data_IF_988531530044
#
_entry.id   IF_988531530044
#
_cell.length_a   1.000
_cell.length_b   1.000
_cell.length_c   1.000
_cell.angle_alpha   90.00
_cell.angle_beta   90.00
_cell.angle_gamma   90.00
#
_symmetry.space_group_name_H-M   'P 1'
#
loop_
_entity.id
_entity.type
_entity.pdbx_description
1 polymer ?
#
# COMPACT_ATOMS: atom_id res chain seq x y z
N UNK A 1 -19.69 -38.86 39.85
CA UNK A 1 -18.15 -38.01 39.78
C UNK A 1 -18.39 -37.22 39.07
N UNK A 2 -18.62 -35.85 39.64
CA UNK A 2 -19.27 -34.75 38.55
C UNK A 2 -18.37 -33.30 39.04
N UNK A 3 -17.14 -33.43 37.59
CA UNK A 3 -16.66 -32.48 38.04
C UNK A 3 -16.72 -31.09 37.86
N UNK A 4 -16.48 -30.26 38.84
CA UNK A 4 -17.08 -28.70 38.53
C UNK A 4 -16.31 -28.05 37.56
N UNK A 5 -16.91 -28.09 36.39
CA UNK A 5 -16.87 -26.86 35.33
C UNK A 5 -16.53 -25.47 36.30
N UNK A 6 -16.40 -25.09 37.10
CA UNK A 6 -16.16 -23.75 37.85
C UNK A 6 -14.99 -22.81 37.08
N UNK A 7 -15.26 -22.54 35.83
CA UNK A 7 -14.35 -21.53 35.23
C UNK A 7 -14.93 -20.41 35.65
N UNK A 8 -14.29 -19.31 36.19
CA UNK A 8 -14.53 -18.16 36.54
C UNK A 8 -14.22 -17.17 35.65
N UNK A 9 -15.45 -16.77 35.57
CA UNK A 9 -16.02 -16.00 33.86
C UNK A 9 -15.05 -13.89 34.33
N UNK A 10 -15.07 -13.97 35.61
CA UNK A 10 -14.38 -12.76 35.87
C UNK A 10 -13.09 -12.83 35.91
N UNK A 11 -12.29 -13.92 35.75
CA UNK A 11 -10.61 -13.78 35.25
C UNK A 11 -10.13 -13.86 33.87
N UNK A 12 -10.61 -12.63 33.41
CA UNK A 12 -9.91 -12.24 32.23
C UNK A 12 -8.25 -12.02 32.28
N UNK A 13 -7.46 -13.04 32.01
CA UNK A 13 -5.78 -12.88 32.57
C UNK A 13 -5.51 -11.07 31.97
N UNK A 14 -5.07 -10.71 32.81
CA UNK A 14 -4.69 -9.81 32.87
C UNK A 14 -3.12 -9.75 32.53
N UNK A 15 -2.93 -9.85 31.32
CA UNK A 15 -1.41 -10.13 30.57
C UNK A 15 -1.64 -8.86 29.74
N UNK A 16 -0.83 -8.41 29.96
CA UNK A 16 -1.19 -6.94 29.11
C UNK A 16 -0.13 -7.44 27.47
N UNK A 17 -1.11 -7.04 27.10
CA UNK A 17 -0.24 -7.36 25.13
C UNK A 17 1.09 -6.93 25.25
N UNK A 18 1.52 -7.12 24.38
CA UNK A 18 3.04 -6.72 23.55
C UNK A 18 3.08 -5.06 23.86
N UNK A 19 4.14 -4.10 24.50
CA UNK A 19 3.95 -3.01 23.63
C UNK A 19 5.27 -2.89 22.62
N UNK A 20 4.19 -2.77 21.68
CA UNK A 20 5.00 -2.10 20.26
C UNK A 20 5.44 -0.63 19.90
N UNK A 21 5.51 0.01 20.92
CA UNK A 21 5.33 1.53 20.52
C UNK A 21 7.16 2.14 20.79
N UNK A 22 7.37 1.39 21.50
CA UNK A 22 8.65 1.61 21.97
C UNK A 22 10.01 1.14 20.47
N UNK A 23 9.88 0.07 20.03
CA UNK A 23 9.88 -0.06 19.24
C UNK A 23 9.67 0.63 17.39
N UNK A 24 8.42 0.87 17.77
CA UNK A 24 8.32 1.50 16.57
C UNK A 24 8.62 3.32 16.38
N UNK A 25 8.84 3.41 17.95
CA UNK A 25 9.39 5.04 17.96
C UNK A 25 10.99 5.17 17.57
N UNK A 26 11.68 4.19 17.70
CA UNK A 26 13.60 4.43 17.88
C UNK A 26 13.73 4.72 15.76
N UNK A 27 14.59 5.68 15.91
CA UNK A 27 15.07 6.06 14.15
C UNK A 27 15.81 4.52 13.51
N UNK A 28 15.58 4.77 12.25
CA UNK A 28 15.96 3.80 11.18
C UNK A 28 17.36 3.78 11.49
N UNK A 29 18.33 2.57 11.73
CA UNK A 29 19.90 2.26 11.53
C UNK A 29 20.38 2.71 10.89
N UNK A 30 21.74 3.36 10.74
CA UNK A 30 22.54 3.29 9.89
C UNK A 30 23.40 2.72 9.06
N UNK A 31 23.35 1.69 10.03
CA UNK A 31 24.44 0.08 9.47
C UNK A 31 24.11 -0.76 9.03
N UNK A 32 23.96 -1.60 7.76
CA UNK A 32 23.51 -2.87 7.24
C UNK A 32 23.11 -4.24 8.24
N UNK A 33 24.68 -4.12 9.51
CA UNK A 33 24.10 -5.40 10.48
C UNK A 33 23.33 -4.88 11.38
N UNK A 34 23.70 -3.84 12.12
CA UNK A 34 22.68 -3.15 12.95
C UNK A 34 20.83 -3.27 12.23
N UNK A 35 20.72 -3.11 11.05
CA UNK A 35 19.51 -3.13 10.68
C UNK A 35 18.98 -4.52 10.35
N UNK A 36 19.95 -5.59 10.39
CA UNK A 36 19.46 -6.83 10.01
C UNK A 36 19.58 -7.45 11.74
N UNK A 37 20.22 -7.27 12.75
CA UNK A 37 19.80 -7.83 14.09
C UNK A 37 18.74 -7.20 14.37
N UNK A 38 18.39 -5.88 14.47
CA UNK A 38 16.72 -4.96 14.77
C UNK A 38 15.51 -6.25 14.05
N UNK A 39 15.79 -6.27 12.57
CA UNK A 39 14.87 -7.02 11.55
C UNK A 39 14.66 -8.33 12.19
N UNK A 40 15.58 -9.05 12.75
CA UNK A 40 15.60 -10.19 13.50
C UNK A 40 14.87 -10.03 14.68
N UNK A 41 14.82 -9.48 15.31
CA UNK A 41 14.03 -8.69 16.95
C UNK A 41 12.40 -8.17 16.58
N UNK A 42 12.97 -7.64 15.68
CA UNK A 42 11.33 -7.28 15.18
C UNK A 42 10.25 -8.60 14.74
N UNK A 43 11.05 -9.79 13.85
CA UNK A 43 10.40 -10.66 13.90
C UNK A 43 10.36 -11.72 14.95
N UNK A 44 10.99 -11.37 15.88
CA UNK A 44 10.51 -12.40 17.24
C UNK A 44 9.29 -11.69 18.37
N UNK A 45 9.40 -10.50 18.03
CA UNK A 45 8.23 -9.56 18.47
C UNK A 45 7.12 -9.74 17.87
N UNK A 46 6.95 -10.13 16.08
CA UNK A 46 5.66 -10.02 15.91
C UNK A 46 5.26 -11.48 15.71
N UNK A 47 6.01 -12.49 16.33
CA UNK A 47 5.37 -13.53 16.64
C UNK A 47 4.75 -13.99 17.94
N UNK A 48 5.23 -12.89 18.74
CA UNK A 48 4.46 -12.51 20.36
C UNK A 48 3.28 -11.53 20.27
N UNK A 49 3.04 -10.80 19.00
CA UNK A 49 1.78 -10.23 18.62
C UNK A 49 0.72 -11.18 18.31
N UNK A 50 1.41 -12.19 17.18
CA UNK A 50 0.58 -12.88 16.17
C UNK A 50 -0.04 -14.06 17.57
N UNK A 51 0.97 -14.66 18.64
CA UNK A 51 0.26 -15.25 19.59
C UNK A 51 -0.90 -14.90 20.94
N UNK A 52 -0.61 -12.95 20.67
CA UNK A 52 -1.38 -12.23 21.63
C UNK A 52 -2.62 -11.87 21.25
N UNK A 53 -2.64 -11.65 19.36
CA UNK A 53 -3.81 -12.01 18.65
C UNK A 53 -4.50 -13.35 18.62
N UNK A 54 -4.08 -14.43 18.53
CA UNK A 54 -4.81 -15.52 18.84
C UNK A 54 -5.45 -15.40 19.96
N UNK A 55 -5.22 -15.61 21.31
CA UNK A 55 -5.57 -15.83 22.64
C UNK A 55 -6.86 -14.60 22.27
N UNK A 56 -6.54 -13.39 21.77
CA UNK A 56 -8.04 -12.89 21.82
C UNK A 56 -9.06 -13.35 20.70
N UNK A 57 -9.01 -14.09 19.88
CA UNK A 57 -9.87 -14.66 18.89
C UNK A 57 -10.38 -15.91 19.49
N UNK A 58 -9.89 -16.39 20.47
CA UNK A 58 -10.21 -17.81 20.90
C UNK A 58 -11.21 -17.01 22.39
N UNK A 59 -10.93 -16.29 22.78
CA UNK A 59 -11.71 -15.80 23.46
C UNK A 59 -13.36 -15.58 22.81
N UNK A 60 -13.05 -14.52 21.32
CA UNK A 60 -14.05 -14.45 20.60
C UNK A 60 -15.11 -15.66 20.02
N UNK A 61 -13.75 -17.04 19.40
CA UNK A 61 -14.72 -18.29 19.50
C UNK A 61 -15.28 -18.99 20.81
N UNK A 62 -14.75 -18.86 22.02
CA UNK A 62 -15.27 -19.71 22.95
C UNK A 62 -17.04 -18.97 23.50
N UNK A 63 -16.67 -17.48 23.00
CA UNK A 63 -18.45 -17.08 22.91
C UNK A 63 -18.96 -16.95 21.53
N UNK A 64 -18.81 -18.29 20.38
CA UNK A 64 -19.58 -18.30 19.81
C UNK A 64 -19.23 -17.32 18.55
N UNK A 65 -18.61 -16.41 18.37
CA UNK A 65 -18.60 -14.85 18.00
C UNK A 65 -17.57 -14.47 17.05
N UNK A 66 -17.65 -13.84 15.92
CA UNK A 66 -16.69 -13.43 14.90
C UNK A 66 -16.56 -11.70 15.12
N UNK A 67 -15.60 -11.27 14.37
CA UNK A 67 -15.20 -9.65 14.78
C UNK A 67 -16.52 -9.04 14.37
N UNK A 68 -17.41 -9.75 13.39
CA UNK A 68 -18.49 -8.86 12.73
C UNK A 68 -19.39 -8.85 12.75
N UNK A 69 -19.79 -10.25 14.33
CA UNK A 69 -21.39 -10.66 14.32
C UNK A 69 -22.28 -9.59 15.26
N UNK A 70 -23.30 -9.27 15.07
CA UNK A 70 -23.76 -8.09 16.32
C UNK A 70 -24.67 -8.50 17.38
N UNK A 71 -23.73 -7.70 18.07
CA UNK A 71 -23.73 -7.98 19.48
C UNK A 71 -25.51 -7.38 20.10
N UNK A 72 -26.02 -7.23 19.06
CA UNK A 72 -27.94 -7.16 19.62
C UNK A 72 -28.95 -8.24 19.10
N UNK A 73 -29.70 -8.10 19.56
CA UNK A 73 -30.75 -8.76 19.05
C UNK A 73 -31.70 -8.10 18.02
N UNK A 74 -32.90 -8.95 17.25
CA UNK A 74 -33.28 -8.32 16.22
C UNK A 74 -34.49 -7.13 16.70
N UNK A 75 -34.88 -7.12 18.06
CA UNK A 75 -35.41 -6.37 18.70
C UNK A 75 -34.87 -5.08 19.49
N UNK A 76 -33.34 -4.89 18.83
CA UNK A 76 -32.36 -4.04 19.01
C UNK A 76 -31.74 -4.11 21.18
N UNK A 77 -32.10 -5.02 21.72
CA UNK A 77 -31.36 -5.02 23.46
C UNK A 77 -30.19 -6.17 23.02
N UNK A 78 -29.05 -5.72 24.02
CA UNK A 78 -28.19 -6.73 24.23
C UNK A 78 -28.89 -7.94 24.31
N UNK A 79 -27.28 -8.97 23.60
CA UNK A 79 -27.80 -10.45 24.06
C UNK A 79 -27.11 -11.00 24.93
N UNK A 80 -28.14 -11.17 26.06
CA UNK A 80 -28.19 -11.73 27.69
C UNK A 80 -27.39 -13.22 27.82
N UNK A 81 -27.03 -13.43 26.54
CA UNK A 81 -26.32 -14.77 26.84
C UNK A 81 -24.93 -15.17 26.47
N UNK A 82 -24.33 -13.67 26.12
CA UNK A 82 -22.96 -13.49 25.81
C UNK A 82 -22.10 -12.61 26.95
N UNK A 83 -21.04 -12.82 27.17
CA UNK A 83 -20.07 -11.71 27.85
C UNK A 83 -19.93 -10.43 26.71
N UNK A 84 -21.21 -9.63 26.70
CA UNK A 84 -20.27 -8.57 25.58
C UNK A 84 -19.49 -7.58 25.82
N UNK A 85 -18.69 -7.41 27.61
CA UNK A 85 -17.47 -7.03 27.64
C UNK A 85 -16.37 -7.75 27.22
N UNK A 86 -16.70 -9.00 27.15
CA UNK A 86 -15.33 -9.45 26.65
C UNK A 86 -15.16 -9.30 25.55
N UNK A 87 -16.20 -10.01 24.82
CA UNK A 87 -16.73 -9.85 23.29
C UNK A 87 -15.91 -8.30 22.62
N UNK A 88 -16.06 -6.94 23.40
CA UNK A 88 -16.54 -5.57 22.42
C UNK A 88 -14.52 -5.61 23.14
N UNK A 89 -14.15 -5.77 24.53
CA UNK A 89 -12.89 -5.47 24.76
C UNK A 89 -11.59 -6.78 23.63
N UNK A 90 -11.88 -7.32 23.55
CA UNK A 90 -11.14 -9.02 22.65
C UNK A 90 -11.06 -7.85 21.26
N UNK A 91 -12.41 -7.73 20.70
CA UNK A 91 -12.36 -7.26 19.26
C UNK A 91 -11.73 -5.76 19.16
N UNK A 92 -11.43 -5.37 20.04
CA UNK A 92 -11.12 -3.55 20.30
C UNK A 92 -9.38 -4.14 20.40
N UNK A 93 -9.02 -4.74 21.05
CA UNK A 93 -7.77 -5.62 21.54
C UNK A 93 -7.02 -6.48 19.59
N UNK A 94 -8.11 -6.93 19.12
CA UNK A 94 -7.80 -7.28 18.42
C UNK A 94 -7.27 -6.61 16.66
N UNK A 95 -7.87 -5.27 16.66
CA UNK A 95 -7.99 -4.35 15.90
C UNK A 95 -7.05 -3.50 16.26
N UNK A 96 -6.44 -3.06 17.30
CA UNK A 96 -5.35 -2.90 17.68
C UNK A 96 -3.98 -3.28 17.79
N UNK A 97 -4.09 -4.60 17.33
CA UNK A 97 -2.86 -5.52 17.58
C UNK A 97 -2.48 -5.98 15.60
N UNK A 98 -3.95 -5.61 15.20
CA UNK A 98 -3.92 -5.71 13.83
C UNK A 98 -3.17 -4.41 13.19
N UNK A 99 -3.28 -3.59 13.12
CA UNK A 99 -2.75 -2.39 13.05
C UNK A 99 -1.08 -1.89 13.72
N UNK A 100 -1.10 -2.28 15.11
CA UNK A 100 0.41 -2.75 15.56
C UNK A 100 1.36 -3.61 14.60
N UNK A 101 0.63 -4.82 14.28
CA UNK A 101 1.14 -5.93 13.15
C UNK A 101 1.41 -5.59 11.89
N UNK A 102 0.75 -4.87 11.70
CA UNK A 102 0.90 -4.11 10.09
C UNK A 102 1.75 -2.82 9.98
N UNK A 103 2.20 -1.96 11.20
CA UNK A 103 3.19 -0.96 11.09
C UNK A 103 4.39 -1.60 11.77
N UNK A 104 4.66 -2.59 12.66
CA UNK A 104 5.93 -3.54 12.81
C UNK A 104 6.32 -4.07 10.99
N UNK A 105 5.38 -5.04 10.23
CA UNK A 105 5.78 -5.59 8.99
C UNK A 105 6.41 -4.53 8.15
N UNK A 106 6.22 -3.38 8.11
CA UNK A 106 6.21 -1.86 7.45
C UNK A 106 7.56 -1.74 7.47
N UNK A 107 8.09 -1.48 9.33
CA UNK A 107 9.30 -1.13 9.37
C UNK A 107 9.97 -2.40 9.44
N UNK A 108 9.86 -3.49 9.44
CA UNK A 108 11.20 -5.08 8.92
C UNK A 108 11.13 -4.76 7.60
N UNK A 109 10.15 -4.26 6.35
CA UNK A 109 10.52 -4.17 5.39
C UNK A 109 11.75 -3.14 5.14
N UNK A 110 11.15 -1.68 5.73
CA UNK A 110 12.30 -0.95 5.85
C UNK A 110 13.54 -1.12 6.12
N UNK A 111 13.96 -2.41 7.31
CA UNK A 111 14.95 -2.52 7.68
C UNK A 111 16.03 -3.13 6.47
N UNK A 112 15.28 -4.39 6.23
CA UNK A 112 15.80 -5.63 5.18
C UNK A 112 16.12 -4.86 3.75
N UNK A 113 15.35 -3.57 3.71
CA UNK A 113 15.57 -2.72 2.54
C UNK A 113 17.40 -2.20 2.67
N UNK A 114 17.13 -1.84 4.04
CA UNK A 114 18.64 -1.40 4.23
C UNK A 114 19.75 -1.73 4.38
N UNK A 115 18.95 -3.03 4.98
CA UNK A 115 20.13 -4.46 4.67
C UNK A 115 20.61 -4.76 3.50
N UNK A 116 19.87 -4.97 2.97
CA UNK A 116 20.20 -5.18 1.47
C UNK A 116 21.17 -4.30 0.58
N UNK A 117 20.51 -3.08 0.98
CA UNK A 117 21.02 -1.78 0.26
C UNK A 117 22.46 -1.59 0.85
N UNK A 118 22.49 -1.26 2.36
CA UNK A 118 23.77 -0.54 2.90
C UNK A 118 24.95 -1.77 2.37
N UNK A 119 25.44 -2.96 1.78
CA UNK A 119 25.99 -3.08 1.13
C UNK A 119 26.51 -2.89 0.34
N UNK A 120 25.97 -2.14 -0.50
CA UNK A 120 26.06 -1.07 -1.35
C UNK A 120 26.66 0.33 -1.68
N UNK A 121 26.56 0.82 -0.47
CA UNK A 121 27.12 1.97 0.30
C UNK A 121 28.52 2.65 -0.59
N UNK A 122 28.77 2.90 -1.56
CA UNK A 122 29.06 3.80 -2.44
C UNK A 122 28.13 4.26 -3.47
N UNK A 123 27.54 5.59 -3.03
CA UNK A 123 26.81 5.94 -4.20
C UNK A 123 25.01 5.82 -3.44
N UNK A 124 24.66 7.08 -3.12
CA UNK A 124 23.14 7.86 -3.50
C UNK A 124 22.98 8.05 -2.20
N UNK A 125 23.05 9.39 -1.43
CA UNK A 125 22.00 10.01 -0.38
C UNK A 125 21.05 10.81 -1.41
N UNK A 126 19.84 10.63 -1.34
CA UNK A 126 18.76 11.54 -1.49
C UNK A 126 18.58 11.54 -2.94
N UNK A 127 17.32 10.69 -3.22
CA UNK A 127 15.88 10.29 -3.58
C UNK A 127 15.02 9.87 -3.48
N UNK A 128 13.87 9.78 -3.44
CA UNK A 128 12.86 8.93 -3.33
C UNK A 128 13.42 7.78 -4.25
N UNK A 129 13.12 5.98 -3.50
CA UNK A 129 12.87 5.29 -3.94
C UNK A 129 12.25 4.60 -5.56
N UNK A 130 13.79 5.12 -6.33
CA UNK A 130 13.09 4.94 -7.89
C UNK A 130 13.19 3.29 -7.39
N UNK A 131 12.15 2.76 -7.15
CA UNK A 131 12.06 0.77 -7.62
C UNK A 131 12.30 1.41 -8.95
N UNK A 132 13.66 0.97 -9.72
CA UNK A 132 14.06 0.60 -11.14
C UNK A 132 12.93 -0.68 -11.30
N UNK A 133 11.92 -0.55 -10.92
CA UNK A 133 10.65 -1.42 -11.81
C UNK A 133 11.35 -1.33 -13.23
N UNK A 134 11.85 -2.24 -13.92
CA UNK A 134 11.73 -2.04 -15.52
C UNK A 134 10.25 -2.12 -15.82
N UNK A 135 10.43 -0.22 -15.77
CA UNK A 135 8.90 -0.48 -16.01
C UNK A 135 8.51 -0.10 -18.08
N UNK A 136 7.76 -1.52 -17.98
CA UNK A 136 7.95 -1.73 -19.53
C UNK A 136 7.17 -0.35 -20.32
N UNK A 137 8.03 -0.03 -21.19
CA UNK A 137 6.86 1.30 -22.02
C UNK A 137 6.10 0.20 -23.15
N UNK A 138 4.65 0.59 -22.78
CA UNK A 138 3.93 0.24 -23.41
C UNK A 138 3.34 0.83 -24.86
N UNK A 139 3.90 2.12 -25.45
CA UNK A 139 3.67 3.48 -26.03
C UNK A 139 5.07 4.34 -26.31
N UNK A 140 5.26 4.26 -27.85
CA UNK A 140 5.80 5.52 -28.25
C UNK A 140 5.08 6.59 -28.97
N UNK A 141 5.88 8.01 -28.84
CA UNK A 141 5.04 8.99 -29.40
C UNK A 141 5.96 8.94 -30.63
N UNK A 142 4.99 8.80 -31.80
CA UNK A 142 5.33 9.10 -32.91
C UNK A 142 5.49 10.81 -33.92
N UNK A 143 4.56 11.05 -33.30
CA UNK A 143 4.24 12.80 -33.65
C UNK A 143 3.60 13.35 -32.36
N UNK A 144 3.70 14.95 -32.31
CA UNK A 144 3.23 15.74 -31.88
C UNK A 144 3.04 17.08 -32.20
N UNK A 145 1.66 17.78 -32.57
CA UNK A 145 1.57 18.71 -33.09
C UNK A 145 1.59 20.51 -32.86
N UNK A 146 2.15 20.64 -33.25
CA UNK A 146 2.28 22.19 -33.34
C UNK A 146 1.07 23.10 -32.11
N UNK A 147 1.09 23.98 -30.78
CA UNK A 147 0.03 24.47 -30.14
C UNK A 147 -0.79 23.20 -29.48
N UNK A 148 -0.65 21.68 -29.35
CA UNK A 148 -1.30 21.14 -28.97
C UNK A 148 -0.87 20.98 -27.77
N UNK A 149 -2.19 20.75 -26.49
CA UNK A 149 -1.99 20.15 -25.20
C UNK A 149 -0.89 19.17 -24.96
N UNK A 150 -0.48 17.88 -25.50
CA UNK A 150 1.00 17.53 -25.71
C UNK A 150 2.29 18.38 -25.85
N UNK A 151 2.07 18.92 -26.66
CA UNK A 151 3.54 20.20 -26.92
C UNK A 151 3.66 20.84 -26.03
N UNK A 152 2.46 21.44 -25.35
CA UNK A 152 1.86 22.56 -24.38
C UNK A 152 2.69 21.78 -22.61
N UNK A 153 2.18 20.57 -22.75
CA UNK A 153 3.14 19.50 -21.59
C UNK A 153 4.19 19.21 -21.94
N UNK A 154 5.27 19.66 -22.90
CA UNK A 154 6.66 19.10 -22.85
C UNK A 154 6.83 18.13 -23.69
N UNK A 155 5.66 16.97 -24.03
CA UNK A 155 5.72 15.63 -25.05
C UNK A 155 6.40 15.74 -26.24
N UNK A 156 7.51 15.09 -26.67
CA UNK A 156 8.30 15.02 -27.66
C UNK A 156 8.36 13.74 -28.82
N UNK A 157 8.31 14.03 -29.84
CA UNK A 157 8.50 12.96 -30.82
C UNK A 157 9.50 11.79 -30.14
N UNK A 158 9.33 10.37 -30.67
CA UNK A 158 10.29 9.44 -29.90
C UNK A 158 10.20 9.19 -28.34
N UNK A 159 9.28 10.19 -27.55
CA UNK A 159 9.43 9.92 -26.08
C UNK A 159 8.29 8.09 -25.92
N UNK A 160 8.85 7.46 -25.00
CA UNK A 160 8.63 5.95 -24.68
C UNK A 160 7.30 5.99 -23.64
N UNK A 161 6.03 6.08 -23.58
CA UNK A 161 5.24 6.69 -22.54
C UNK A 161 4.96 5.19 -21.65
N UNK A 162 5.52 4.99 -20.38
CA UNK A 162 6.14 4.17 -19.09
C UNK A 162 4.42 4.29 -18.31
N UNK A 163 4.36 5.06 -18.27
CA UNK A 163 2.62 5.27 -17.40
C UNK A 163 1.78 6.75 -18.08
N UNK A 164 0.86 6.38 -18.01
CA UNK A 164 -0.76 7.42 -18.61
C UNK A 164 -1.92 7.20 -17.95
N UNK A 165 -1.34 8.51 -16.84
CA UNK A 165 -2.94 8.13 -15.82
C UNK A 165 -3.03 6.88 -14.94
N UNK A 166 -4.07 6.40 -15.28
CA UNK A 166 -4.25 5.13 -14.60
C UNK A 166 -3.43 3.87 -15.54
N UNK A 167 -3.49 4.20 -16.62
CA UNK A 167 -2.64 3.24 -17.86
C UNK A 167 -1.57 3.09 -17.32
N UNK A 168 -1.03 1.52 -17.33
CA UNK A 168 0.34 1.12 -17.28
C UNK A 168 0.52 -0.55 -18.45
N UNK A 169 2.16 -0.43 -18.57
CA UNK A 169 2.06 -1.70 -19.14
C UNK A 169 1.62 -3.12 -18.98
N UNK A 170 1.17 -3.42 -17.35
CA UNK A 170 0.41 -4.06 -17.18
C UNK A 170 -0.78 -4.59 -17.20
N UNK A 171 -1.82 -3.41 -17.52
CA UNK A 171 -2.92 -3.38 -18.31
C UNK A 171 -3.08 -4.14 -19.10
N UNK A 172 -4.39 -5.22 -19.28
CA UNK A 172 -4.71 -6.28 -20.45
C UNK A 172 -4.80 -5.42 -21.57
N UNK A 173 -5.32 -4.16 -21.67
CA UNK A 173 -5.93 -3.53 -23.03
C UNK A 173 -4.50 -2.66 -23.64
N UNK A 174 -3.59 -2.09 -22.36
CA UNK A 174 -2.49 -1.32 -23.41
C UNK A 174 -2.71 0.19 -23.45
N UNK A 175 -2.54 0.07 -24.53
CA UNK A 175 -2.63 1.59 -25.15
C UNK A 175 -4.28 1.66 -25.35
N UNK A 176 -4.86 0.59 -25.33
CA UNK A 176 -6.29 1.01 -26.19
C UNK A 176 -7.07 0.83 -24.99
N UNK A 177 -6.61 0.64 -23.74
CA UNK A 177 -7.66 1.74 -22.10
C UNK A 177 -7.29 2.93 -22.50
N UNK A 178 -6.53 4.08 -23.32
CA UNK A 178 -6.54 5.34 -23.19
C UNK A 178 -8.09 5.64 -24.08
N UNK A 179 -8.53 4.69 -24.98
CA UNK A 179 -9.98 5.24 -25.80
C UNK A 179 -10.85 4.67 -24.62
N UNK A 180 -10.45 4.15 -23.01
CA UNK A 180 -12.10 4.00 -22.64
C UNK A 180 -12.26 5.48 -22.45
N UNK A 181 -13.72 5.38 -21.87
CA UNK A 181 -14.72 6.54 -21.78
C UNK A 181 -14.08 7.03 -20.18
N UNK A 182 -13.83 7.94 -19.59
CA UNK A 182 -13.13 8.38 -18.67
C UNK A 182 -11.61 8.54 -18.35
N UNK A 183 -10.86 8.08 -19.28
CA UNK A 183 -9.30 8.42 -19.08
C UNK A 183 -8.97 9.38 -19.69
N UNK A 184 -9.15 10.15 -20.52
CA UNK A 184 -9.03 11.03 -21.24
C UNK A 184 -10.53 11.98 -21.16
N UNK A 185 -10.53 13.28 -20.09
CA UNK A 185 -11.45 13.70 -19.84
C UNK A 185 -10.92 15.62 -20.31
N UNK A 186 -11.53 16.28 -20.57
CA UNK A 186 -11.51 17.65 -20.78
C UNK A 186 -11.00 18.30 -19.84
N UNK A 187 -10.08 19.16 -19.69
CA UNK A 187 -9.94 20.26 -18.87
C UNK A 187 -9.10 18.99 -17.21
N UNK A 188 -9.32 17.46 -17.47
CA UNK A 188 -8.80 16.74 -15.78
C UNK A 188 -7.42 16.94 -16.29
N UNK A 189 -6.38 16.86 -15.57
CA UNK A 189 -4.78 16.90 -15.44
C UNK A 189 -4.40 15.77 -15.42
N UNK A 190 -3.53 14.77 -16.53
CA UNK A 190 -3.49 13.43 -16.13
C UNK A 190 -1.72 13.45 -16.21
N UNK A 191 -1.56 12.74 -15.40
CA UNK A 191 -0.20 12.38 -15.11
C UNK A 191 0.70 11.56 -15.95
N UNK A 192 1.96 11.76 -16.50
CA UNK A 192 2.77 11.01 -18.13
C UNK A 192 3.87 10.55 -17.36
N UNK A 193 4.35 9.71 -17.20
CA UNK A 193 5.46 8.64 -17.09
C UNK A 193 6.36 8.50 -18.34
N UNK A 194 7.06 9.07 -18.71
CA UNK A 194 7.85 9.55 -20.39
C UNK A 194 9.40 8.76 -20.27
N UNK A 195 9.79 8.08 -20.83
CA UNK A 195 11.46 7.66 -21.19
C UNK A 195 11.87 8.76 -22.67
N UNK A 196 13.22 9.58 -22.39
CA UNK A 196 13.50 9.90 -23.71
C UNK A 196 14.97 9.60 -23.92
N UNK A 197 15.49 9.49 -25.49
CA UNK A 197 15.97 8.42 -25.60
C UNK A 197 17.52 8.91 -24.93
N UNK A 198 18.16 8.23 -24.46
CA UNK A 198 19.32 7.92 -23.69
C UNK A 198 19.35 7.90 -22.17
N UNK A 199 18.12 8.70 -21.43
CA UNK A 199 18.18 9.60 -20.25
C UNK A 199 17.61 7.62 -19.39
N UNK A 200 18.65 7.28 -18.63
CA UNK A 200 17.74 6.49 -18.02
C UNK A 200 16.80 6.39 -16.55
N UNK A 201 16.34 8.11 -16.54
CA UNK A 201 15.56 8.87 -15.73
C UNK A 201 14.63 9.14 -16.52
N UNK A 202 13.15 8.60 -16.21
CA UNK A 202 12.04 8.61 -16.73
C UNK A 202 11.75 10.21 -16.16
N UNK A 203 11.20 11.01 -17.15
CA UNK A 203 10.27 12.11 -16.97
C UNK A 203 8.81 12.26 -16.67
N UNK A 204 8.59 12.79 -15.37
CA UNK A 204 7.40 13.17 -15.38
C UNK A 204 6.75 14.35 -15.99
N UNK A 205 5.71 14.07 -16.85
CA UNK A 205 4.89 15.17 -17.28
C UNK A 205 3.22 15.13 -17.26
N UNK A 206 2.90 16.36 -16.99
CA UNK A 206 1.80 16.59 -16.63
C UNK A 206 1.06 16.99 -18.13
N UNK A 207 -0.17 16.08 -18.37
CA UNK A 207 -0.58 16.45 -19.84
C UNK A 207 -2.42 16.95 -19.14
N UNK A 208 -3.06 18.22 -19.72
CA UNK A 208 -4.08 18.38 -19.39
C UNK A 208 -5.12 18.52 -21.03
N UNK A 209 -5.91 17.75 -21.27
CA UNK A 209 -6.68 17.85 -22.47
C UNK A 209 -7.27 18.97 -22.75
N UNK A 210 -7.49 19.34 -23.77
CA UNK A 210 -8.05 20.19 -24.17
C UNK A 210 -8.91 20.20 -25.49
N UNK A 211 -10.08 20.82 -25.19
CA UNK A 211 -11.09 20.79 -26.69
C UNK A 211 -10.73 21.99 -27.44
N UNK A 212 -10.77 22.25 -28.99
CA UNK A 212 -10.55 23.11 -29.87
C UNK A 212 -9.45 24.01 -29.85
N UNK A 213 -8.54 22.99 -29.61
CA UNK A 213 -7.01 23.64 -29.68
C UNK A 213 -6.76 23.96 -31.13
N UNK A 214 -7.70 23.67 -32.36
CA UNK A 214 -7.27 23.80 -33.28
C UNK A 214 -6.93 22.47 -34.04
N UNK A 215 -6.64 21.39 -33.25
CA UNK A 215 -6.59 20.09 -34.08
C UNK A 215 -7.34 19.18 -33.58
N UNK A 216 -7.35 17.30 -33.98
CA UNK A 216 -8.19 16.53 -33.71
C UNK A 216 -8.17 16.02 -32.96
N UNK A 217 -8.74 15.53 -32.07
CA UNK A 217 -9.44 14.80 -30.04
C UNK A 217 -8.19 15.75 -28.92
N UNK A 218 -8.47 15.59 -27.93
CA UNK A 218 -8.19 16.24 -27.33
C UNK A 218 -6.81 16.15 -26.51
N UNK A 219 -5.88 15.57 -27.23
CA UNK A 219 -4.30 15.06 -26.71
C UNK A 219 -3.47 16.10 -27.88
N UNK A 220 -3.89 15.77 -29.33
CA UNK A 220 -2.91 16.08 -30.12
C UNK A 220 -1.19 15.50 -29.87
N UNK A 221 -1.51 14.19 -29.70
CA UNK A 221 -0.54 13.27 -30.10
C UNK A 221 -0.56 12.09 -30.51
N UNK A 222 -0.05 11.65 -31.44
CA UNK A 222 -0.14 10.01 -31.88
C UNK A 222 0.82 9.41 -31.15
N UNK A 223 0.21 8.34 -30.92
CA UNK A 223 0.87 7.06 -29.53
C UNK A 223 0.41 5.76 -30.69
N UNK A 224 2.11 4.90 -30.46
CA UNK A 224 2.15 3.84 -31.53
C UNK A 224 2.33 2.66 -30.18
N UNK A 225 1.50 1.76 -29.96
CA UNK A 225 2.34 0.39 -29.20
C UNK A 225 3.56 -0.10 -29.52
N UNK A 226 4.79 -0.31 -28.90
CA UNK A 226 5.63 -0.75 -28.49
C UNK A 226 5.58 -2.70 -28.82
#
# INVERSE_FOLDING_TARGET
MSTDLNVDIHNVPSEADVDVSSALSQPLPTTPAVARTEAMSLLALQKQLDGSMQRHLDVLAANGVTMQTPLIDAQGFPLANKDLMAIRTARQRINVLRNDSHALRDRVAKLLGLAINGDTLESSSTSSAQKKVDLDAFARVNSVADSSPAQAAGLREGDRVVKFGSVTAQHPQGLAALAAQGVVVDGTPIQLLVSRGGSSAPVEITLVPRAGWGGRGLLGCHLVPI
#
